data_IF_984873877295
#
_entry.id   IF_984873877295
#
_cell.length_a   1.000
_cell.length_b   1.000
_cell.length_c   1.000
_cell.angle_alpha   90.00
_cell.angle_beta   90.00
_cell.angle_gamma   90.00
#
_symmetry.space_group_name_H-M   'P 1'
#
loop_
_entity.id
_entity.type
_entity.pdbx_description
1 polymer ?
#
# COMPACT_ATOMS: atom_id res chain seq x y z
N UNK A 1 -21.64 -2.75 12.70
CA UNK A 1 -21.61 -3.93 11.80
C UNK A 1 -20.45 -4.03 11.09
N UNK A 2 -19.95 -2.71 11.06
CA UNK A 2 -18.87 -2.87 9.21
C UNK A 2 -17.82 -3.96 9.73
N UNK A 3 -16.77 -3.98 10.43
CA UNK A 3 -15.71 -4.70 10.79
C UNK A 3 -15.74 -6.28 9.93
N UNK A 4 -16.95 -6.68 9.84
CA UNK A 4 -16.85 -8.41 9.42
C UNK A 4 -16.90 -8.27 7.98
N UNK A 5 -16.76 -7.41 6.89
CA UNK A 5 -16.66 -7.45 5.38
C UNK A 5 -14.74 -7.35 5.15
N UNK A 6 -14.35 -6.45 5.58
CA UNK A 6 -12.50 -5.74 5.27
C UNK A 6 -12.37 -7.12 5.57
N UNK A 7 -12.39 -8.23 7.22
CA UNK A 7 -11.85 -9.28 7.45
C UNK A 7 -12.39 -10.61 7.06
N UNK A 8 -13.57 -10.33 6.47
CA UNK A 8 -13.33 -11.93 5.54
C UNK A 8 -13.21 -11.60 4.44
N UNK A 9 -13.09 -10.77 3.51
CA UNK A 9 -12.54 -10.56 2.38
C UNK A 9 -10.74 -10.37 2.31
N UNK A 10 -9.96 -10.41 3.36
CA UNK A 10 -9.07 -10.70 3.94
C UNK A 10 -8.63 -11.68 4.18
N UNK A 11 -9.63 -12.97 4.82
CA UNK A 11 -9.46 -14.01 5.12
C UNK A 11 -9.54 -14.34 3.57
N UNK A 12 -10.32 -14.53 2.99
CA UNK A 12 -10.50 -15.16 1.76
C UNK A 12 -9.57 -14.73 0.68
N UNK A 13 -8.91 -13.91 0.98
CA UNK A 13 -7.23 -13.60 0.06
C UNK A 13 -6.31 -14.61 0.64
N UNK A 14 -6.51 -15.00 1.76
CA UNK A 14 -5.23 -15.72 2.46
C UNK A 14 -5.69 -17.11 2.18
N UNK A 15 -6.80 -17.55 2.49
CA UNK A 15 -7.12 -18.87 1.84
C UNK A 15 -7.29 -19.40 0.54
N UNK A 16 -7.71 -18.20 -0.37
CA UNK A 16 -7.08 -18.37 -1.62
C UNK A 16 -5.81 -18.92 -2.23
N UNK A 17 -4.60 -18.10 -1.32
CA UNK A 17 -3.28 -18.08 -1.51
C UNK A 17 -2.30 -19.26 -0.52
N UNK A 18 -3.62 -20.23 0.01
CA UNK A 18 -2.95 -21.12 0.69
C UNK A 18 -2.06 -20.97 2.04
N UNK A 19 -2.46 -19.52 2.92
CA UNK A 19 -1.80 -18.97 3.86
C UNK A 19 -2.41 -19.53 5.19
N UNK A 20 -2.55 -19.95 6.11
CA UNK A 20 -2.79 -19.93 7.39
C UNK A 20 -1.34 -20.14 7.91
N UNK A 21 -1.90 -20.41 9.78
CA UNK A 21 -0.71 -20.15 10.50
C UNK A 21 0.40 -21.13 10.63
N UNK A 22 -0.17 -22.17 9.98
CA UNK A 22 1.12 -23.21 9.91
C UNK A 22 1.81 -23.11 8.94
N UNK A 23 1.44 -22.61 7.20
CA UNK A 23 2.21 -21.93 6.71
C UNK A 23 3.34 -20.97 6.61
N UNK A 24 2.47 -20.02 7.60
CA UNK A 24 3.21 -18.98 8.00
C UNK A 24 4.37 -18.91 8.64
N UNK A 25 4.28 -20.13 9.55
CA UNK A 25 5.49 -20.43 10.34
C UNK A 25 6.41 -21.39 9.57
N UNK A 26 5.94 -22.38 8.45
CA UNK A 26 6.81 -22.62 7.86
C UNK A 26 7.43 -21.56 6.68
N UNK A 27 6.82 -20.97 6.25
CA UNK A 27 7.63 -20.01 5.51
C UNK A 27 8.79 -19.13 5.98
N UNK A 28 8.17 -18.28 7.23
CA UNK A 28 9.18 -17.92 7.94
C UNK A 28 10.60 -18.47 8.50
N UNK A 29 10.13 -20.11 8.69
CA UNK A 29 11.64 -20.46 9.06
C UNK A 29 11.92 -20.93 7.86
N UNK A 30 11.72 -20.92 6.91
CA UNK A 30 12.49 -21.24 5.16
C UNK A 30 13.09 -19.99 5.38
N UNK A 31 12.80 -18.90 5.59
CA UNK A 31 13.51 -17.37 4.93
C UNK A 31 14.93 -17.59 6.34
N UNK A 32 14.41 -17.81 7.50
CA UNK A 32 15.35 -18.05 8.85
C UNK A 32 16.47 -18.86 8.84
N UNK A 33 16.08 -19.90 7.95
CA UNK A 33 17.08 -21.02 7.81
C UNK A 33 18.30 -20.38 6.91
N UNK A 34 17.94 -19.79 5.64
CA UNK A 34 18.36 -18.98 4.05
C UNK A 34 19.27 -18.65 4.98
N UNK A 35 19.26 -16.91 5.86
CA UNK A 35 19.31 -16.15 6.24
C UNK A 35 20.24 -15.73 6.99
N UNK A 36 19.90 -16.66 8.42
CA UNK A 36 19.95 -16.62 10.05
C UNK A 36 18.85 -15.62 10.61
N UNK A 37 18.90 -14.25 10.11
CA UNK A 37 18.34 -13.24 10.82
C UNK A 37 17.43 -12.72 9.14
N UNK A 38 16.19 -12.38 9.49
CA UNK A 38 14.78 -12.05 8.98
C UNK A 38 14.48 -10.19 9.03
N UNK A 39 14.15 -9.48 8.40
CA UNK A 39 13.62 -8.20 8.44
C UNK A 39 12.19 -8.42 7.47
N UNK A 40 11.51 -6.92 7.94
CA UNK A 40 10.18 -6.96 7.39
C UNK A 40 10.90 -7.05 5.57
N UNK A 41 11.68 -6.32 5.31
CA UNK A 41 11.60 -6.66 3.63
C UNK A 41 12.40 -8.22 3.36
N UNK A 42 12.80 -8.38 3.84
CA UNK A 42 13.25 -10.04 3.58
C UNK A 42 11.87 -10.92 3.48
N UNK A 43 10.59 -10.52 4.02
CA UNK A 43 9.45 -11.31 4.22
C UNK A 43 8.57 -10.71 3.06
N UNK A 44 8.40 -9.12 2.89
CA UNK A 44 7.80 -8.90 2.06
C UNK A 44 8.45 -8.81 0.42
N UNK A 45 9.95 -9.03 0.29
CA UNK A 45 10.53 -9.67 -1.22
C UNK A 45 10.05 -10.87 -1.44
N UNK A 46 10.44 -11.94 -0.37
CA UNK A 46 9.92 -13.48 -0.74
C UNK A 46 8.52 -13.80 -1.22
N UNK A 47 7.78 -13.17 -0.20
CA UNK A 47 6.23 -13.58 0.10
C UNK A 47 5.65 -12.20 0.67
N UNK A 48 4.66 -11.21 -0.20
CA UNK A 48 4.28 -10.34 -0.19
C UNK A 48 2.82 -10.74 0.73
N UNK A 49 2.30 -11.72 0.26
CA UNK A 49 1.18 -11.88 1.16
C UNK A 49 1.27 -12.62 2.77
N UNK A 50 2.71 -13.24 3.03
CA UNK A 50 2.41 -13.66 4.36
C UNK A 50 2.86 -11.99 4.77
N UNK A 51 3.49 -11.38 4.62
CA UNK A 51 3.55 -10.09 5.24
C UNK A 51 2.50 -9.54 5.94
N UNK A 52 1.55 -9.29 4.61
CA UNK A 52 0.72 -8.92 5.02
C UNK A 52 -0.34 -10.28 5.98
N UNK A 53 -0.68 -11.61 5.40
CA UNK A 53 -1.13 -12.12 6.74
C UNK A 53 -0.34 -11.78 8.21
N UNK A 54 0.53 -11.51 8.23
CA UNK A 54 1.07 -11.42 9.68
C UNK A 54 0.59 -9.86 10.15
N UNK A 55 0.88 -8.99 9.50
CA UNK A 55 0.00 -8.05 10.01
C UNK A 55 -1.18 -8.32 10.19
N UNK A 56 -2.24 -8.72 9.46
CA UNK A 56 -3.62 -8.45 9.56
C UNK A 56 -3.97 -9.32 10.81
N UNK A 57 -3.39 -10.20 11.40
CA UNK A 57 -3.81 -11.30 12.37
C UNK A 57 -2.60 -11.14 13.98
N UNK A 58 -1.59 -10.61 13.59
CA UNK A 58 -0.43 -10.26 15.01
C UNK A 58 -0.21 -8.62 14.84
N UNK A 59 -0.38 -7.83 13.82
CA UNK A 59 -0.52 -6.47 13.85
C UNK A 59 1.39 -6.08 13.53
N UNK A 60 1.69 -6.81 13.56
CA UNK A 60 3.37 -6.59 13.60
C UNK A 60 4.29 -7.44 13.64
N UNK A 61 5.32 -7.97 12.33
CA UNK A 61 6.34 -8.90 12.33
C UNK A 61 6.82 -8.66 13.28
N UNK A 62 7.13 -7.85 14.18
CA UNK A 62 8.09 -7.84 15.82
C UNK A 62 7.13 -8.58 16.74
N UNK A 63 5.55 -8.39 16.73
CA UNK A 63 4.86 -8.85 17.51
C UNK A 63 4.44 -10.71 17.35
N UNK A 64 4.55 -11.20 15.95
CA UNK A 64 4.51 -12.11 15.85
C UNK A 64 5.56 -13.10 16.36
N UNK A 65 7.35 -12.61 15.59
CA UNK A 65 8.12 -12.95 16.28
C UNK A 65 8.78 -13.33 17.78
N UNK A 66 7.64 -12.48 18.26
CA UNK A 66 7.56 -12.55 19.81
C UNK A 66 7.31 -13.68 20.33
N UNK A 67 5.56 -13.96 20.18
CA UNK A 67 5.07 -15.20 19.89
C UNK A 67 5.48 -16.52 19.96
N UNK A 68 5.93 -16.25 19.11
CA UNK A 68 7.34 -17.68 18.17
C UNK A 68 8.73 -17.70 19.13
N UNK A 69 8.99 -17.14 19.79
CA UNK A 69 10.22 -17.25 20.43
C UNK A 69 11.44 -16.43 19.81
N UNK A 70 11.84 -16.27 18.49
CA UNK A 70 12.26 -16.34 17.48
C UNK A 70 12.38 -14.26 17.00
N UNK A 71 12.21 -13.60 18.10
CA UNK A 71 12.69 -12.33 18.29
C UNK A 71 13.97 -11.43 17.69
N UNK A 72 15.31 -12.88 18.61
CA UNK A 72 16.38 -12.94 17.92
C UNK A 72 16.91 -13.31 17.03
N UNK A 73 16.16 -13.63 16.04
CA UNK A 73 16.21 -13.90 14.38
C UNK A 73 15.44 -12.93 13.75
N UNK A 74 15.02 -11.45 14.38
CA UNK A 74 14.24 -10.78 13.38
C UNK A 74 15.46 -9.62 13.86
N UNK A 75 15.29 -9.39 12.93
CA UNK A 75 15.71 -7.59 12.38
C UNK A 75 14.79 -6.52 12.60
N UNK A 76 14.70 -6.40 14.08
CA UNK A 76 13.79 -4.51 14.24
C UNK A 76 14.09 -4.22 13.10
N UNK A 77 13.62 -3.75 12.14
CA UNK A 77 13.46 -2.52 10.88
C UNK A 77 13.37 -1.17 11.25
N UNK A 78 14.08 -0.59 12.08
CA UNK A 78 14.32 0.96 11.65
C UNK A 78 15.13 0.96 10.79
N UNK A 79 14.54 1.83 9.52
CA UNK A 79 15.04 1.57 8.45
C UNK A 79 15.61 2.97 8.37
N UNK A 80 16.76 3.06 7.82
CA UNK A 80 18.00 3.67 7.65
C UNK A 80 17.64 5.42 7.11
N UNK A 81 17.92 6.16 7.92
CA UNK A 81 17.51 7.64 7.58
C UNK A 81 17.39 7.30 6.03
N UNK A 82 18.41 7.27 5.33
CA UNK A 82 18.72 7.37 3.86
C UNK A 82 17.26 6.60 3.24
N UNK A 83 17.13 5.66 3.79
CA UNK A 83 15.84 4.96 3.27
C UNK A 83 14.51 5.47 3.28
N UNK A 84 14.33 5.74 3.99
CA UNK A 84 13.40 6.58 4.54
C UNK A 84 12.89 7.83 3.84
N UNK A 85 14.09 8.79 3.81
CA UNK A 85 14.36 9.56 2.78
C UNK A 85 13.75 9.00 1.06
N UNK A 86 14.29 7.51 0.57
CA UNK A 86 14.17 7.51 -0.97
C UNK A 86 13.46 7.04 -1.15
N UNK A 87 12.42 6.54 -0.02
CA UNK A 87 11.23 5.94 -0.08
C UNK A 87 10.00 7.88 -0.31
N UNK A 88 10.08 8.33 0.92
CA UNK A 88 9.69 9.63 0.78
C UNK A 88 9.32 10.56 -0.31
N UNK A 89 10.48 10.26 -0.68
CA UNK A 89 11.10 11.29 -2.46
C UNK A 89 10.24 10.05 -3.50
N UNK A 90 10.20 9.03 -3.50
CA UNK A 90 9.74 8.12 -4.32
C UNK A 90 8.23 8.41 -4.21
N UNK A 91 7.93 8.53 -2.84
CA UNK A 91 6.14 8.76 -2.77
C UNK A 91 5.71 10.21 -2.96
N UNK A 92 6.62 11.12 -2.93
CA UNK A 92 6.61 12.48 -3.85
C UNK A 92 6.16 12.71 -5.23
N UNK A 93 7.28 11.85 -5.92
CA UNK A 93 7.35 11.97 -7.13
C UNK A 93 6.01 10.89 -8.12
N UNK A 94 5.37 9.88 -7.47
CA UNK A 94 4.45 9.03 -7.18
C UNK A 94 3.17 10.23 -7.38
N UNK A 95 3.13 10.37 -6.62
CA UNK A 95 1.99 11.76 -6.04
C UNK A 95 1.85 12.37 -7.33
N UNK A 96 3.05 13.36 -7.47
CA UNK A 96 3.04 14.15 -8.81
C UNK A 96 2.48 13.77 -10.17
N UNK A 97 2.94 12.35 -10.32
CA UNK A 97 2.88 11.98 -11.35
C UNK A 97 0.86 11.53 -11.14
N UNK A 98 0.33 10.57 -10.17
CA UNK A 98 -0.82 10.53 -9.99
C UNK A 98 -1.54 12.51 -10.13
N UNK A 99 -0.60 13.39 -9.90
CA UNK A 99 -1.48 14.53 -10.17
C UNK A 99 -1.63 14.82 -11.60
N UNK A 100 -0.49 15.05 -12.13
CA UNK A 100 -0.42 15.18 -14.01
C UNK A 100 -1.47 14.14 -14.78
N UNK A 101 -0.99 12.81 -14.25
CA UNK A 101 -2.44 11.85 -14.74
C UNK A 101 -3.92 12.19 -14.87
N UNK A 102 -4.06 12.71 -13.36
CA UNK A 102 -5.48 13.28 -13.30
C UNK A 102 -6.01 14.98 -13.68
N UNK A 103 -4.93 15.34 -14.26
CA UNK A 103 -4.91 16.85 -15.34
C UNK A 103 -5.23 16.09 -16.61
N UNK A 104 -4.34 15.04 -17.28
CA UNK A 104 -4.76 14.73 -18.51
C UNK A 104 -6.05 14.57 -18.68
N UNK A 105 -6.43 13.93 -17.81
CA UNK A 105 -7.54 12.95 -17.87
C UNK A 105 -9.30 14.05 -17.86
N UNK A 106 -8.59 15.44 -17.79
CA UNK A 106 -9.42 16.44 -17.10
C UNK A 106 -10.49 16.22 -16.05
N UNK A 107 -9.83 15.44 -14.68
CA UNK A 107 -9.93 15.49 -13.19
C UNK A 107 -9.96 16.75 -12.41
N UNK A 108 -10.50 17.99 -12.31
CA UNK A 108 -10.55 18.99 -11.62
C UNK A 108 -10.01 18.52 -9.87
N UNK A 109 -9.12 19.21 -9.46
CA UNK A 109 -8.58 18.45 -7.78
C UNK A 109 -7.86 20.38 -7.66
N UNK A 110 -8.07 20.22 -5.97
CA UNK A 110 -7.16 21.14 -5.65
C UNK A 110 -6.13 20.40 -4.68
N UNK A 111 -4.75 20.64 -4.97
CA UNK A 111 -3.76 20.00 -4.18
C UNK A 111 -3.36 20.51 -2.72
N UNK A 112 -3.50 19.44 -1.86
CA UNK A 112 -2.98 19.52 -0.43
C UNK A 112 -4.11 20.21 0.57
N UNK A 113 -5.08 21.18 0.29
CA UNK A 113 -5.70 22.27 0.89
C UNK A 113 -7.24 21.64 0.71
N UNK A 114 -7.68 21.23 1.96
CA UNK A 114 -8.73 20.33 2.62
C UNK A 114 -9.76 20.97 3.21
N UNK A 115 -9.22 22.15 4.02
CA UNK A 115 -9.50 23.21 4.25
C UNK A 115 -10.01 23.17 5.76
N UNK A 116 -9.42 21.72 6.22
CA UNK A 116 -9.76 21.11 7.75
C UNK A 116 -8.30 20.68 7.78
N UNK A 117 -7.89 21.57 9.77
CA UNK A 117 -7.00 21.24 9.89
C UNK A 117 -6.04 20.07 10.83
N UNK A 118 -5.23 19.89 10.30
CA UNK A 118 -4.40 18.36 10.52
C UNK A 118 -4.81 17.49 8.82
N UNK A 119 -5.49 17.59 7.99
CA UNK A 119 -6.09 17.07 7.21
C UNK A 119 -5.14 17.89 5.74
N UNK A 120 -4.54 16.64 5.26
CA UNK A 120 -3.62 17.16 3.60
C UNK A 120 -3.99 15.66 3.10
N UNK A 121 -5.22 15.79 2.57
CA UNK A 121 -4.87 15.01 1.46
C UNK A 121 -4.29 15.27 0.36
N UNK A 122 -3.46 13.96 -0.57
CA UNK A 122 -2.79 14.86 -1.55
C UNK A 122 -3.79 15.63 -2.95
N UNK A 123 -5.64 14.91 -2.73
CA UNK A 123 -5.60 15.78 -3.65
C UNK A 123 -7.08 16.01 -3.12
N UNK A 124 -8.13 16.81 -3.26
CA UNK A 124 -9.39 17.23 -3.14
C UNK A 124 -10.13 17.74 -4.47
N UNK A 125 -11.09 16.55 -4.77
CA UNK A 125 -11.81 16.37 -5.51
C UNK A 125 -13.25 17.41 -5.71
N UNK A 126 -13.68 17.41 -4.33
CA UNK A 126 -14.58 17.90 -3.83
C UNK A 126 -14.30 18.53 -2.77
N UNK A 127 -15.26 19.16 -1.38
CA UNK A 127 -15.69 18.86 -0.08
C UNK A 127 -15.97 17.67 0.45
N UNK A 128 -16.45 16.98 -0.07
CA UNK A 128 -16.49 15.60 0.74
C UNK A 128 -16.04 14.42 -0.54
N UNK A 129 -14.98 14.82 -1.36
CA UNK A 129 -14.11 13.96 -1.96
C UNK A 129 -12.79 14.00 -2.15
N UNK A 130 -12.16 12.94 -1.37
CA UNK A 130 -10.43 13.26 -1.13
C UNK A 130 -9.70 12.21 -2.16
N UNK A 131 -8.53 12.59 -2.47
CA UNK A 131 -7.88 11.59 -3.16
C UNK A 131 -6.61 11.55 -2.44
N UNK A 132 -5.89 10.24 -2.36
CA UNK A 132 -4.72 10.27 -1.45
C UNK A 132 -3.43 9.35 -2.65
N UNK A 133 -2.53 9.74 -2.68
CA UNK A 133 -1.53 8.54 -3.68
C UNK A 133 -0.84 7.89 -2.83
N UNK A 134 -0.53 6.47 -2.59
CA UNK A 134 -0.05 5.70 -2.53
C UNK A 134 1.00 4.61 -2.92
N UNK A 135 2.22 4.41 -2.72
CA UNK A 135 3.03 3.76 -3.66
C UNK A 135 3.02 2.14 -3.66
N UNK A 136 1.99 1.51 -2.64
CA UNK A 136 1.52 0.48 -2.19
C UNK A 136 0.12 0.06 -1.70
N UNK A 137 -0.59 -0.76 -2.21
CA UNK A 137 -1.89 -1.24 -1.62
C UNK A 137 -2.00 -1.37 0.18
N UNK A 138 -0.56 -1.77 0.44
CA UNK A 138 -0.80 -2.23 1.59
C UNK A 138 -0.39 -1.01 2.60
N UNK A 139 0.18 -0.20 2.10
CA UNK A 139 0.76 1.14 3.00
C UNK A 139 -0.97 2.08 3.59
N UNK A 140 -1.75 1.69 2.79
CA UNK A 140 -3.21 2.00 3.40
C UNK A 140 -3.12 1.67 4.38
N UNK A 141 -3.29 0.26 4.49
CA UNK A 141 -3.60 -0.32 5.68
C UNK A 141 -3.11 -0.02 7.49
N UNK A 142 -2.11 0.57 7.29
CA UNK A 142 -1.01 0.96 7.99
C UNK A 142 -1.42 2.33 8.57
N UNK A 143 -1.66 2.55 7.62
CA UNK A 143 -1.78 4.55 7.69
C UNK A 143 -3.43 5.24 8.49
N UNK A 144 -3.21 5.86 9.10
CA UNK A 144 -3.96 6.62 9.79
C UNK A 144 -4.93 7.04 9.01
N UNK A 145 -4.62 7.30 7.48
CA UNK A 145 -5.23 8.30 6.68
C UNK A 145 -6.72 8.05 6.54
N UNK A 146 -7.18 6.84 6.66
CA UNK A 146 -8.62 6.29 6.72
C UNK A 146 -9.59 6.97 7.62
N UNK A 147 -8.73 6.53 9.17
CA UNK A 147 -9.56 6.53 10.20
C UNK A 147 -9.45 8.40 10.67
N UNK A 148 -8.37 9.08 9.50
CA UNK A 148 -8.54 10.55 9.86
C UNK A 148 -9.77 11.17 8.90
N UNK A 149 -9.44 10.39 7.49
CA UNK A 149 -10.53 11.40 6.22
C UNK A 149 -11.64 11.01 6.21
N UNK A 150 -12.18 10.04 7.05
CA UNK A 150 -13.95 8.97 6.72
C UNK A 150 -14.48 10.10 7.49
N UNK A 151 -14.19 10.53 8.62
CA UNK A 151 -14.77 11.51 9.82
C UNK A 151 -15.04 12.65 8.73
N UNK A 152 -14.68 12.89 7.51
CA UNK A 152 -15.12 14.73 7.16
C UNK A 152 -15.47 14.35 5.89
N UNK A 153 -15.55 13.31 5.30
CA UNK A 153 -15.53 13.65 3.96
C UNK A 153 -16.37 12.10 3.83
N UNK A 154 -17.40 11.89 2.50
CA UNK A 154 -18.28 11.27 1.92
C UNK A 154 -17.62 9.94 1.48
N UNK A 155 -16.81 10.23 0.92
CA UNK A 155 -15.73 9.23 -0.15
C UNK A 155 -14.01 9.20 -0.18
N UNK A 156 -13.53 8.66 -0.07
CA UNK A 156 -11.89 8.65 -0.05
C UNK A 156 -11.51 7.50 -1.37
N UNK A 157 -10.86 8.18 -2.07
CA UNK A 157 -10.22 7.82 -3.65
C UNK A 157 -8.67 7.12 -3.03
N UNK A 158 -8.05 6.36 -2.73
CA UNK A 158 -6.37 5.90 -2.42
C UNK A 158 -6.27 5.59 -3.63
N UNK A 159 -5.67 5.49 -4.51
CA UNK A 159 -4.99 5.79 -5.86
C UNK A 159 -3.54 4.67 -5.90
N UNK A 160 -3.08 3.90 -6.58
CA UNK A 160 -2.08 3.31 -6.06
C UNK A 160 -1.19 2.64 -6.81
N UNK A 161 -0.17 2.34 -6.77
CA UNK A 161 0.70 2.05 -7.66
C UNK A 161 1.14 0.26 -7.86
N UNK A 162 1.51 -0.29 -6.47
CA UNK A 162 1.71 -2.22 -6.10
C UNK A 162 0.18 -2.44 -5.43
N UNK A 163 -0.01 -3.71 -6.35
CA UNK A 163 -0.99 -4.32 -6.14
C UNK A 163 -0.08 -5.45 -4.93
N UNK A 164 -0.86 -5.28 -3.83
CA UNK A 164 -1.19 -6.74 -3.03
C UNK A 164 -2.28 -8.05 -3.47
N UNK A 165 -2.86 -7.70 -3.62
CA UNK A 165 -4.23 -8.50 -4.55
C UNK A 165 -4.42 -8.48 -5.83
N UNK A 166 -3.90 -9.74 -6.21
CA UNK A 166 -4.27 -9.57 -8.20
C UNK A 166 -5.81 -9.95 -8.71
N UNK A 167 -6.78 -9.60 -8.04
CA UNK A 167 -7.97 -9.68 -8.75
C UNK A 167 -8.71 -8.20 -8.82
N UNK A 168 -8.52 -7.03 -8.22
CA UNK A 168 -9.58 -6.20 -8.51
C UNK A 168 -8.27 -5.06 -9.10
N UNK A 169 -8.51 -4.27 -9.85
CA UNK A 169 -8.38 -2.87 -10.01
C UNK A 169 -8.63 -1.64 -9.21
N UNK A 170 -10.20 -1.46 -8.94
CA UNK A 170 -11.09 -1.19 -8.11
C UNK A 170 -11.51 -1.46 -7.16
N UNK A 171 -11.75 -1.72 -6.01
CA UNK A 171 -12.31 -1.85 -4.40
C UNK A 171 -12.81 -1.08 -3.61
N UNK A 172 -13.61 -1.17 -3.00
CA UNK A 172 -13.77 -0.64 -1.72
C UNK A 172 -13.23 -1.41 -0.61
N UNK A 173 -12.79 -0.80 0.40
CA UNK A 173 -12.03 -1.26 1.76
C UNK A 173 -13.44 -1.21 2.45
N UNK A 174 -14.02 0.41 2.82
CA UNK A 174 -15.09 0.80 3.46
C UNK A 174 -16.28 0.99 2.78
N UNK A 175 -17.35 1.35 3.34
CA UNK A 175 -18.28 2.67 2.45
C UNK A 175 -18.15 3.27 1.99
N UNK A 176 -17.21 4.12 2.51
CA UNK A 176 -16.25 5.43 1.84
C UNK A 176 -15.03 5.13 1.41
N UNK A 177 -14.33 4.14 1.47
CA UNK A 177 -12.85 4.65 1.19
C UNK A 177 -12.33 3.04 -0.07
N UNK A 178 -12.24 3.39 -1.05
CA UNK A 178 -12.08 3.24 -2.32
C UNK A 178 -10.31 2.76 -2.40
N UNK A 179 -9.83 1.70 -2.73
CA UNK A 179 -8.81 2.12 -3.64
C UNK A 179 -8.90 1.77 -5.44
N UNK A 180 -7.35 2.38 -5.76
CA UNK A 180 -7.81 2.35 -6.91
C UNK A 180 -6.32 2.09 -8.01
N UNK A 181 -6.43 0.98 -8.33
CA UNK A 181 -5.01 0.79 -9.19
C UNK A 181 -4.62 1.81 -10.24
N UNK A 182 -3.67 2.48 -10.31
CA UNK A 182 -3.22 3.71 -11.32
C UNK A 182 -3.32 3.17 -12.81
N UNK A 183 -3.66 1.56 -12.87
CA UNK A 183 -3.46 1.25 -14.67
C UNK A 183 -4.91 1.48 -14.68
N UNK A 184 -6.00 1.80 -13.77
CA UNK A 184 -7.33 2.29 -13.73
C UNK A 184 -7.38 3.51 -14.71
N UNK A 185 -6.68 4.07 -14.70
CA UNK A 185 -6.59 5.75 -14.90
C UNK A 185 -5.98 5.61 -16.63
N UNK A 186 -4.57 4.85 -16.21
CA UNK A 186 -3.61 5.02 -17.33
C UNK A 186 -4.39 4.04 -18.79
N UNK A 187 -5.22 3.46 -18.58
CA UNK A 187 -5.64 3.04 -19.47
C UNK A 187 -7.04 3.58 -20.49
N UNK A 188 -6.99 4.68 -19.66
CA UNK A 188 -8.24 6.10 -20.44
C UNK A 188 -7.15 6.96 -21.21
N UNK A 189 -6.06 6.81 -21.09
CA UNK A 189 -5.59 7.90 -21.60
C UNK A 189 -4.88 7.35 -23.69
N UNK A 190 -5.03 8.39 -24.13
CA UNK A 190 -4.19 7.81 -25.41
C UNK A 190 -3.37 7.14 -25.71
N UNK A 191 -3.30 6.41 -26.51
CA UNK A 191 -1.69 5.48 -27.17
C UNK A 191 -0.75 6.00 -26.85
N UNK A 192 -0.71 7.31 -27.10
CA UNK A 192 1.04 7.71 -27.03
C UNK A 192 1.04 8.13 -25.36
N UNK A 193 -0.11 8.55 -24.55
CA UNK A 193 0.58 8.98 -23.32
C UNK A 193 0.28 8.50 -22.73
N UNK A 194 -0.43 7.34 -22.48
CA UNK A 194 -0.04 5.89 -21.98
C UNK A 194 0.90 5.28 -21.90
N UNK A 195 2.05 4.96 -22.72
CA UNK A 195 3.27 4.37 -23.36
C UNK A 195 4.52 5.64 -22.43
N UNK A 196 4.26 6.69 -21.93
CA UNK A 196 4.86 8.18 -21.34
C UNK A 196 4.47 7.81 -20.09
N UNK A 197 2.90 7.42 -19.47
CA UNK A 197 2.99 7.13 -17.76
C UNK A 197 3.58 5.90 -17.66
N UNK A 198 3.21 4.40 -18.54
CA UNK A 198 3.64 3.07 -18.37
C UNK A 198 5.55 3.04 -17.97
N UNK A 199 5.88 3.85 -18.45
CA UNK A 199 7.71 4.15 -18.46
C UNK A 199 7.45 5.09 -17.30
N UNK A 200 7.20 5.77 -17.00
CA UNK A 200 7.42 6.36 -14.71
C UNK A 200 7.07 6.02 -14.36
N UNK A 201 5.78 5.25 -14.76
CA UNK A 201 5.42 4.33 -13.43
C UNK A 201 6.47 3.03 -13.15
N UNK A 202 7.12 2.47 -14.28
CA UNK A 202 8.03 1.57 -14.18
C UNK A 202 9.24 1.89 -13.98
N UNK A 203 9.48 3.55 -14.12
CA UNK A 203 11.15 3.72 -13.23
C UNK A 203 10.72 4.24 -11.95
N UNK A 204 9.28 4.67 -11.35
CA UNK A 204 8.91 4.67 -10.01
C UNK A 204 9.40 3.16 -9.18
N UNK A 205 9.07 2.03 -9.95
CA UNK A 205 8.71 0.77 -9.13
C UNK A 205 10.15 0.07 -9.43
N UNK A 206 10.90 0.32 -10.21
CA UNK A 206 12.49 -0.18 -10.62
C UNK A 206 13.29 0.58 -9.23
N UNK A 207 12.92 1.69 -9.35
CA UNK A 207 14.01 2.70 -8.30
C UNK A 207 13.43 2.19 -6.54
N UNK A 208 12.13 2.08 -6.74
CA UNK A 208 11.74 1.66 -5.34
C UNK A 208 12.56 -0.23 -5.06
N UNK A 209 12.59 -0.89 -6.13
CA UNK A 209 12.76 -2.13 -6.23
C UNK A 209 14.46 -2.39 -5.54
N UNK A 210 14.81 -0.94 -6.40
CA UNK A 210 16.56 -1.08 -6.17
C UNK A 210 16.59 -0.57 -4.45
N UNK A 211 16.01 0.19 -4.10
CA UNK A 211 16.45 1.12 -2.89
C UNK A 211 15.97 0.14 -1.62
N UNK A 212 14.81 -0.96 -2.08
CA UNK A 212 14.93 -2.16 -1.26
C UNK A 212 16.31 -2.98 -1.44
N UNK A 213 16.78 -3.19 -2.47
CA UNK A 213 17.97 -4.20 -2.48
C UNK A 213 18.92 -3.52 -2.21
#
# INVERSE_FOLDING_TARGET
MELNGRHYIIQKIFENVGLNFQVCDELIDALILDKGKISDEDILRCHTHLFDFIIHYEKSVTKYMKRRSKLKKYLDYEPSKYLVLKLSKLGIEFEQLVGELLTELNINYIQYDSGKRNCKPDFVFSEKHWGDAKISEHTVFHSQTIDKYEKHIDKLTIIYLRKTSQLEWRRYVTPKTELVHISYFVKELPIDKRQQFEDRLSKIENSLIRSIK
#
